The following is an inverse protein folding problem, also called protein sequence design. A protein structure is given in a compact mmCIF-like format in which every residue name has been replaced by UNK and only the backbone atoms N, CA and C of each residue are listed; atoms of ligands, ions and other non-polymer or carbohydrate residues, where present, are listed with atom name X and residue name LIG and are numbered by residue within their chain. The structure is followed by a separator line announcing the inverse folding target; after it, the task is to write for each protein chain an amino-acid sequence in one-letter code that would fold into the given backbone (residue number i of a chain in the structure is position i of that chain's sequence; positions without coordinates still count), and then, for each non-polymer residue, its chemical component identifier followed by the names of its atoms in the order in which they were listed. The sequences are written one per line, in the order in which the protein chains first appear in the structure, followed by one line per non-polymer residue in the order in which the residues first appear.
data_IF_969798809698
#
_entry.id   IF_969798809698
#
_cell.length_a   1.000
_cell.length_b   1.000
_cell.length_c   1.000
_cell.angle_alpha   90.00
_cell.angle_beta   90.00
_cell.angle_gamma   90.00
#
_symmetry.space_group_name_H-M   'P 1'
#
loop_
_entity.id
_entity.type
_entity.pdbx_description
1 polymer ?
#
# COMPACT_ATOMS: atom_id res chain seq x y z
N UNK A 1 -21.89 -1.34 1.99
CA UNK A 1 -20.89 -1.08 2.45
C UNK A 1 -19.94 -0.66 0.94
N UNK A 2 -19.16 0.60 1.20
CA UNK A 2 -18.08 1.55 0.45
C UNK A 2 -16.39 0.04 0.47
N UNK A 3 -16.28 -0.20 -0.56
CA UNK A 3 -14.85 -0.56 -0.58
C UNK A 3 -14.03 -0.33 -1.87
N UNK A 4 -12.68 0.02 -0.50
CA UNK A 4 -11.70 0.70 -1.65
C UNK A 4 -10.59 0.16 -1.60
N UNK A 5 -10.24 -0.04 -2.49
CA UNK A 5 -8.51 -0.52 -2.94
C UNK A 5 -7.25 -0.12 -2.65
N UNK A 6 -6.25 0.10 -1.93
CA UNK A 6 -5.60 1.40 -1.61
C UNK A 6 -4.24 0.63 -2.01
N UNK A 7 -4.07 -0.14 -3.03
CA UNK A 7 -2.86 -0.91 -3.69
C UNK A 7 -2.80 -0.96 -4.83
N UNK A 8 -3.13 -0.63 -6.07
CA UNK A 8 -3.15 -1.20 -7.41
C UNK A 8 -2.22 -0.60 -8.37
N UNK A 9 -1.92 -0.78 -9.06
CA UNK A 9 -1.18 -0.61 -10.55
C UNK A 9 -1.81 -0.74 -11.78
N UNK A 10 -1.33 0.57 -12.86
CA UNK A 10 -1.87 -0.13 -14.17
C UNK A 10 -1.05 0.90 -15.26
N UNK A 11 -1.10 0.15 -16.30
CA UNK A 11 0.00 0.88 -17.75
C UNK A 11 0.12 0.02 -18.60
N UNK A 12 0.50 1.27 -19.74
CA UNK A 12 -0.46 -0.19 -21.11
C UNK A 12 1.14 -1.03 -20.99
N UNK A 13 2.28 -1.12 -20.72
CA UNK A 13 3.33 -2.23 -21.03
C UNK A 13 3.84 -2.99 -19.97
N UNK A 14 3.97 -2.98 -18.85
CA UNK A 14 3.98 -4.34 -17.86
C UNK A 14 3.10 -4.19 -17.02
N UNK A 15 2.50 -3.37 -16.63
CA UNK A 15 1.10 -3.75 -16.14
C UNK A 15 -0.45 -3.81 -16.64
N UNK A 16 -0.99 -4.49 -16.55
CA UNK A 16 -2.40 -4.28 -17.41
C UNK A 16 -2.96 -3.02 -17.59
N UNK A 17 -3.79 -2.47 -18.20
CA UNK A 17 -4.07 -1.65 -18.48
C UNK A 17 -5.29 -1.05 -17.67
N UNK A 18 -5.75 -0.41 -17.48
CA UNK A 18 -7.17 0.14 -16.62
C UNK A 18 -8.12 -0.38 -16.54
N UNK A 19 -8.80 -0.74 -18.07
CA UNK A 19 -9.78 -1.30 -17.85
C UNK A 19 -9.88 -2.55 -17.43
N UNK A 20 -8.67 -2.95 -17.45
CA UNK A 20 -8.93 -4.52 -16.83
C UNK A 20 -9.07 -4.24 -14.95
N UNK A 21 -8.31 -3.63 -14.47
CA UNK A 21 -8.83 -3.13 -13.16
C UNK A 21 -10.70 -2.50 -12.60
N UNK A 22 -10.90 -1.98 -13.64
CA UNK A 22 -12.15 -1.51 -13.53
C UNK A 22 -13.15 -2.64 -13.61
N UNK A 23 -12.66 -3.59 -14.42
CA UNK A 23 -12.95 -4.78 -14.40
C UNK A 23 -13.58 -5.82 -13.18
N UNK A 24 -12.32 -5.75 -12.74
CA UNK A 24 -12.26 -6.40 -11.80
C UNK A 24 -12.54 -5.86 -10.51
N UNK A 25 -12.65 -4.48 -10.63
CA UNK A 25 -13.33 -4.12 -9.61
C UNK A 25 -14.90 -4.10 -9.85
N UNK A 26 -15.38 -3.91 -10.69
CA UNK A 26 -16.96 -3.96 -11.23
C UNK A 26 -17.41 -5.14 -10.55
N UNK A 27 -16.51 -6.33 -11.07
CA UNK A 27 -17.14 -7.76 -10.49
C UNK A 27 -17.28 -8.06 -9.00
N UNK A 28 -16.52 -6.97 -8.44
CA UNK A 28 -16.15 -7.52 -6.68
C UNK A 28 -16.71 -6.30 -6.20
N UNK A 29 -17.20 -5.30 -6.91
CA UNK A 29 -18.15 -4.58 -5.75
C UNK A 29 -17.23 -3.74 -5.17
N UNK A 30 -15.91 -3.40 -5.68
CA UNK A 30 -15.05 -2.34 -5.62
C UNK A 30 -15.54 -1.12 -5.91
N UNK A 31 -15.37 0.23 -5.33
CA UNK A 31 -15.96 1.24 -5.84
C UNK A 31 -14.74 1.97 -6.33
N UNK A 32 -13.70 2.63 -5.56
CA UNK A 32 -12.86 3.00 -5.78
C UNK A 32 -11.56 2.07 -5.78
N UNK A 33 -10.42 3.38 -6.07
CA UNK A 33 -8.52 2.46 -5.58
C UNK A 33 -7.92 3.68 -6.05
N UNK A 34 -6.59 3.25 -5.32
CA UNK A 34 -5.50 4.42 -5.04
C UNK A 34 -4.64 3.61 -6.21
N UNK A 35 -4.26 4.05 -7.08
CA UNK A 35 -3.15 3.52 -8.16
C UNK A 35 -1.88 4.61 -7.97
N UNK A 36 -0.99 3.16 -7.34
CA UNK A 36 0.14 3.85 -7.08
C UNK A 36 1.25 3.69 -8.22
N UNK A 37 2.07 4.33 -8.62
CA UNK A 37 2.96 4.76 -9.36
C UNK A 37 4.34 3.38 -9.40
N UNK A 38 4.59 2.48 -10.41
CA UNK A 38 5.46 1.30 -9.93
C UNK A 38 6.87 2.37 -9.88
N UNK A 39 7.82 1.53 -9.04
CA UNK A 39 9.14 1.95 -9.16
C UNK A 39 10.38 1.17 -10.00
N UNK A 40 9.86 0.86 -11.33
CA UNK A 40 10.50 -0.47 -12.25
C UNK A 40 11.36 1.26 -13.42
N UNK A 41 12.80 1.40 -13.47
CA UNK A 41 13.42 1.97 -14.42
C UNK A 41 12.82 1.71 -15.69
N UNK A 42 12.98 0.28 -15.85
CA UNK A 42 12.28 0.27 -17.58
C UNK A 42 11.17 0.25 -18.24
N UNK A 43 10.01 0.86 -17.56
CA UNK A 43 8.91 1.02 -17.81
C UNK A 43 8.39 1.86 -17.89
N UNK A 44 9.38 3.50 -17.90
CA UNK A 44 9.35 4.80 -17.73
C UNK A 44 8.48 4.98 -16.23
N UNK A 45 8.81 4.45 -15.09
CA UNK A 45 8.08 4.80 -13.59
C UNK A 45 8.31 6.27 -13.31
N UNK A 46 8.78 7.22 -13.92
CA UNK A 46 8.63 8.39 -13.78
C UNK A 46 7.50 9.20 -14.63
N UNK A 47 7.55 8.52 -15.52
CA UNK A 47 6.50 8.83 -16.41
C UNK A 47 4.63 8.63 -16.08
N UNK A 48 4.15 9.13 -15.66
CA UNK A 48 2.80 9.61 -14.95
C UNK A 48 1.41 9.89 -15.50
N UNK A 49 1.93 10.20 -16.94
CA UNK A 49 0.79 10.76 -18.19
C UNK A 49 -0.46 9.86 -17.98
N UNK A 50 -0.24 8.26 -18.29
CA UNK A 50 -1.08 7.16 -18.14
C UNK A 50 -1.92 7.37 -17.01
N UNK A 51 -1.19 7.61 -15.79
CA UNK A 51 -2.33 7.25 -14.57
C UNK A 51 -2.87 9.06 -14.44
N UNK A 52 -2.57 10.01 -15.06
CA UNK A 52 -3.59 11.38 -15.03
C UNK A 52 -4.56 11.22 -15.85
N UNK A 53 -4.07 10.50 -17.43
CA UNK A 53 -5.49 10.19 -18.09
C UNK A 53 -6.39 9.35 -17.44
N UNK A 54 -6.01 7.78 -16.60
CA UNK A 54 -6.95 6.97 -16.03
C UNK A 54 -7.92 7.84 -14.95
N UNK A 55 -7.12 8.95 -13.98
CA UNK A 55 -7.81 9.83 -13.27
C UNK A 55 -8.96 10.29 -13.90
N UNK A 56 -8.44 11.27 -14.97
CA UNK A 56 -9.24 12.13 -15.74
C UNK A 56 -10.92 10.91 -16.53
N UNK A 57 -9.98 9.83 -17.28
CA UNK A 57 -11.66 8.56 -17.55
C UNK A 57 -12.26 8.77 -16.81
N UNK A 58 -11.93 8.46 -15.39
CA UNK A 58 -12.98 7.67 -14.66
C UNK A 58 -13.00 8.76 -13.49
N UNK A 59 -13.69 9.84 -13.17
CA UNK A 59 -13.71 11.04 -12.35
C UNK A 59 -14.10 10.40 -11.05
N UNK A 60 -13.20 10.92 -9.78
CA UNK A 60 -13.94 9.70 -8.62
C UNK A 60 -13.48 8.84 -8.05
N UNK A 61 -12.98 7.89 -9.08
CA UNK A 61 -13.22 6.43 -8.94
C UNK A 61 -11.68 6.44 -8.72
N UNK A 62 -10.42 6.94 -8.87
CA UNK A 62 -9.09 7.01 -8.92
C UNK A 62 -8.60 8.24 -8.13
N UNK A 63 -7.52 7.95 -6.92
CA UNK A 63 -6.46 8.38 -6.69
C UNK A 63 -5.50 8.21 -6.60
N UNK A 64 -4.31 9.16 -7.09
CA UNK A 64 -2.98 8.72 -7.22
C UNK A 64 -2.17 9.27 -6.11
N UNK A 65 -0.95 8.00 -6.05
CA UNK A 65 0.29 8.11 -5.44
C UNK A 65 1.27 8.08 -6.50
N UNK A 66 2.16 9.32 -6.54
CA UNK A 66 3.19 9.08 -7.32
C UNK A 66 4.69 8.97 -7.52
N UNK A 67 5.44 8.80 -7.76
CA UNK A 67 6.88 8.12 -7.45
C UNK A 67 7.67 9.98 -7.80
N UNK A 68 8.64 10.32 -7.54
CA UNK A 68 9.62 11.69 -7.74
C UNK A 68 10.81 10.64 -7.99
N UNK A 69 11.84 11.04 -8.79
CA UNK A 69 13.06 10.61 -8.60
C UNK A 69 13.46 11.57 -7.97
N UNK A 70 14.02 11.44 -6.63
CA UNK A 70 15.27 12.31 -5.43
C UNK A 70 16.13 12.43 -5.68
N UNK A 71 16.83 11.82 -6.99
CA UNK A 71 18.40 12.87 -8.05
C UNK A 71 17.86 13.63 -8.66
N UNK A 72 16.77 13.82 -9.29
CA UNK A 72 16.44 14.75 -10.22
C UNK A 72 16.97 16.25 -10.03
N UNK A 73 17.12 16.70 -10.74
CA UNK A 73 17.89 18.06 -10.36
C UNK A 73 16.76 19.51 -9.75
N UNK A 74 15.33 18.80 -9.69
CA UNK A 74 14.26 19.44 -9.01
C UNK A 74 13.39 18.82 -8.39
N UNK A 75 13.79 17.69 -7.43
CA UNK A 75 12.72 16.54 -7.11
C UNK A 75 11.22 17.70 -6.27
N UNK A 76 11.54 18.52 -5.98
CA UNK A 76 10.91 19.33 -4.91
C UNK A 76 9.56 19.64 -6.45
N UNK A 77 9.91 20.50 -7.11
CA UNK A 77 9.19 21.06 -8.12
C UNK A 77 8.27 19.98 -8.72
N UNK A 78 9.07 18.50 -9.15
CA UNK A 78 8.60 17.89 -9.48
C UNK A 78 7.55 17.16 -8.54
N UNK A 79 7.37 16.77 -7.69
CA UNK A 79 6.42 17.12 -6.38
C UNK A 79 5.27 18.48 -6.39
N UNK A 80 5.81 18.89 -6.72
CA UNK A 80 4.62 20.10 -7.15
C UNK A 80 3.88 19.69 -8.16
N UNK A 81 4.19 19.84 -9.13
CA UNK A 81 3.50 19.68 -11.11
C UNK A 81 2.48 18.47 -10.28
N UNK A 82 3.59 17.33 -10.08
CA UNK A 82 2.46 15.96 -9.32
C UNK A 82 1.02 16.83 -8.93
N UNK A 83 1.35 17.53 -7.97
CA UNK A 83 0.04 17.97 -6.83
C UNK A 83 -0.82 18.62 -7.53
N UNK A 84 -0.38 19.49 -8.72
CA UNK A 84 -0.82 20.19 -9.24
C UNK A 84 -2.17 19.51 -10.74
N UNK A 85 -1.26 18.50 -10.84
CA UNK A 85 -2.07 17.31 -11.63
C UNK A 85 -2.89 16.81 -10.97
N UNK A 86 -3.38 16.70 -9.52
CA UNK A 86 -4.08 16.26 -8.77
C UNK A 86 -3.64 14.72 -8.34
N UNK A 87 -2.23 14.52 -8.01
CA UNK A 87 -1.85 13.04 -6.97
C UNK A 87 -2.32 13.76 -5.45
N UNK A 88 -2.40 12.83 -4.94
CA UNK A 88 -2.55 13.30 -3.46
C UNK A 88 -2.09 12.63 -2.76
N UNK A 89 -1.11 11.96 -2.94
CA UNK A 89 -0.01 10.86 -2.44
C UNK A 89 1.59 10.67 -2.86
N UNK A 90 2.44 10.28 -2.48
CA UNK A 90 3.67 9.94 -3.10
C UNK A 90 3.97 8.69 -2.06
N UNK A 91 5.09 7.75 -3.21
CA UNK A 91 5.54 6.66 -2.61
C UNK A 91 6.99 6.86 -3.16
N UNK A 92 7.50 6.67 -1.30
CA UNK A 92 8.48 6.65 -1.02
C UNK A 92 8.83 5.38 0.06
N UNK A 93 10.21 5.45 0.14
CA UNK A 93 10.83 4.33 1.09
C UNK A 93 11.35 4.70 2.11
N UNK A 94 11.62 4.29 3.21
CA UNK A 94 12.62 4.55 4.25
C UNK A 94 13.81 5.21 4.28
N UNK A 95 14.43 4.90 3.11
CA UNK A 95 15.49 5.23 3.19
C UNK A 95 15.42 6.82 1.80
N UNK A 96 14.74 6.63 1.60
CA UNK A 96 14.18 8.03 0.89
C UNK A 96 15.07 9.51 0.79
N UNK A 97 16.10 10.06 0.72
CA UNK A 97 16.86 10.82 0.83
C UNK A 97 16.90 11.87 -0.52
N UNK A 98 17.00 12.94 -0.26
CA UNK A 98 16.95 13.92 -0.74
C UNK A 98 18.59 14.63 -1.21
N UNK A 99 19.55 14.57 -2.55
CA UNK A 99 20.45 15.64 -2.25
C UNK A 99 20.53 17.00 -1.14
N UNK A 100 21.92 17.16 -1.26
CA UNK A 100 21.74 18.80 -0.43
C UNK A 100 21.86 18.77 1.31
N UNK A 101 21.61 19.48 1.92
CA UNK A 101 22.03 19.46 3.72
C UNK A 101 20.94 18.85 4.09
N UNK A 102 19.20 19.54 3.89
CA UNK A 102 18.38 18.58 3.78
C UNK A 102 17.49 17.12 3.26
N UNK A 103 18.26 16.32 3.59
CA UNK A 103 18.34 15.03 3.22
C UNK A 103 16.98 14.49 3.50
N UNK A 104 15.82 15.42 4.33
CA UNK A 104 14.47 14.71 4.21
C UNK A 104 13.29 16.06 3.57
N UNK A 105 14.27 16.64 2.66
CA UNK A 105 13.22 18.14 1.75
C UNK A 105 11.84 17.68 1.06
N UNK A 106 11.94 16.18 0.91
CA UNK A 106 10.85 15.39 -0.14
C UNK A 106 9.79 15.11 0.70
N UNK A 107 10.12 14.54 2.01
CA UNK A 107 9.23 14.17 2.95
C UNK A 107 8.64 15.75 3.56
N UNK A 108 9.19 16.76 3.74
CA UNK A 108 9.11 18.03 3.77
C UNK A 108 7.86 18.96 2.90
N UNK A 109 8.15 18.55 2.00
CA UNK A 109 7.81 19.19 0.79
C UNK A 109 6.53 17.91 0.59
N UNK A 110 6.17 16.92 0.50
CA UNK A 110 4.63 16.28 1.12
C UNK A 110 3.66 16.48 1.71
N UNK A 111 4.68 17.00 2.97
CA UNK A 111 3.44 17.23 4.17
C UNK A 111 2.87 18.80 3.90
N UNK A 112 3.78 19.82 3.83
CA UNK A 112 3.79 21.01 3.01
C UNK A 112 2.38 21.04 1.95
N UNK A 113 2.59 19.98 1.04
CA UNK A 113 1.35 20.06 0.24
C UNK A 113 0.52 19.52 0.41
N UNK A 114 0.27 19.06 1.94
CA UNK A 114 -0.67 18.14 2.20
C UNK A 114 -1.05 17.02 1.42
N UNK A 115 0.23 16.08 1.10
CA UNK A 115 0.00 14.92 0.11
C UNK A 115 0.28 13.69 1.61
N UNK A 116 -0.01 12.48 1.24
CA UNK A 116 0.50 11.47 2.17
C UNK A 116 1.57 10.71 1.73
N UNK A 117 2.39 10.34 2.59
CA UNK A 117 3.49 8.84 1.81
C UNK A 117 2.42 7.67 2.17
N UNK A 118 2.65 6.85 0.97
CA UNK A 118 3.06 5.56 0.92
C UNK A 118 3.82 4.88 1.04
N UNK A 119 4.60 4.07 1.83
CA UNK A 119 5.83 3.69 2.20
C UNK A 119 6.28 2.63 1.76
N UNK A 120 6.73 2.28 0.48
CA UNK A 120 7.17 0.58 0.39
C UNK A 120 8.54 0.35 1.07
N UNK A 121 8.94 -0.63 2.07
CA UNK A 121 9.75 -1.56 2.68
C UNK A 121 9.85 -2.37 3.03
N UNK A 122 11.02 -3.15 3.85
CA UNK A 122 11.20 -4.51 4.21
C UNK A 122 10.70 -4.00 5.51
N UNK A 123 10.59 -5.05 6.38
CA UNK A 123 10.28 -5.55 8.10
C UNK A 123 11.60 -4.45 8.76
N UNK A 124 12.79 -4.66 7.70
CA UNK A 124 14.39 -4.08 9.18
C UNK A 124 14.56 -2.55 8.53
N UNK A 125 13.76 -2.46 7.26
CA UNK A 125 13.88 -0.84 7.39
C UNK A 125 12.37 -0.06 8.22
N UNK A 126 11.81 -0.64 8.24
CA UNK A 126 10.25 -0.33 9.34
C UNK A 126 10.71 -0.48 10.42
N UNK A 127 11.95 -1.32 11.07
CA UNK A 127 11.93 -1.59 12.60
C UNK A 127 13.21 -0.96 12.58
N UNK A 128 13.74 -0.07 11.82
CA UNK A 128 14.80 1.03 12.15
C UNK A 128 14.21 2.36 12.97
N UNK A 129 15.24 2.06 13.74
CA UNK A 129 15.55 3.32 15.14
C UNK A 129 15.41 4.82 14.03
N UNK A 130 15.94 4.47 12.97
CA UNK A 130 16.08 6.03 11.74
C UNK A 130 14.72 6.21 11.04
N UNK A 131 14.02 5.19 10.57
CA UNK A 131 12.32 5.18 10.24
C UNK A 131 11.18 5.84 11.22
N UNK A 132 12.02 5.32 12.44
CA UNK A 132 11.02 6.01 13.85
C UNK A 132 11.35 7.48 14.05
N UNK A 133 12.48 7.93 13.67
CA UNK A 133 12.88 9.21 14.17
C UNK A 133 12.26 10.07 12.91
N UNK A 134 12.11 9.29 11.58
CA UNK A 134 11.68 10.26 10.61
C UNK A 134 9.88 10.25 10.72
N UNK A 135 9.51 9.18 11.07
CA UNK A 135 7.94 9.72 11.26
C UNK A 135 7.73 10.64 12.01
N UNK A 136 8.41 10.75 13.26
CA UNK A 136 8.63 11.33 14.28
C UNK A 136 8.84 12.51 14.36
N UNK A 137 9.12 13.29 13.23
CA UNK A 137 9.42 14.94 12.56
C UNK A 137 7.91 15.32 11.91
N UNK A 138 7.11 14.13 11.45
CA UNK A 138 6.48 14.66 10.76
C UNK A 138 5.09 14.02 11.25
N UNK A 139 4.10 14.40 12.69
CA UNK A 139 3.14 14.11 13.22
C UNK A 139 2.13 14.23 12.50
N UNK A 140 1.59 15.25 11.91
CA UNK A 140 0.62 15.25 11.16
C UNK A 140 -0.12 15.06 9.83
N UNK A 141 1.62 14.34 9.39
CA UNK A 141 1.53 13.72 7.65
C UNK A 141 0.95 12.38 8.01
N UNK A 142 0.25 11.50 7.22
CA UNK A 142 -0.27 10.23 7.04
C UNK A 142 1.09 9.44 6.60
N UNK A 143 1.85 8.34 6.84
CA UNK A 143 2.32 7.70 6.30
C UNK A 143 1.86 6.35 6.48
N UNK A 144 1.33 6.03 5.51
CA UNK A 144 1.04 4.15 5.12
C UNK A 144 1.82 3.27 5.02
N UNK A 145 2.66 2.58 5.72
CA UNK A 145 3.29 1.45 5.44
C UNK A 145 2.68 0.10 4.83
N UNK A 146 3.46 -0.06 3.61
CA UNK A 146 2.77 -1.26 2.48
C UNK A 146 3.29 -2.45 2.61
N UNK A 147 2.20 -3.16 2.35
CA UNK A 147 2.57 -4.67 2.34
C UNK A 147 2.64 -5.24 4.04
N UNK A 148 2.08 -5.13 4.90
CA UNK A 148 2.30 -5.33 6.07
C UNK A 148 3.57 -4.81 6.96
N UNK A 149 3.55 -4.12 6.48
CA UNK A 149 5.11 -3.18 7.00
C UNK A 149 6.58 -4.25 6.38
N UNK A 150 6.04 -4.57 4.93
CA UNK A 150 7.29 -5.46 4.65
C UNK A 150 7.26 -7.05 5.01
N UNK A 151 5.98 -7.75 5.91
CA UNK A 151 6.25 -8.90 6.47
C UNK A 151 5.73 -9.73 5.32
N UNK A 152 4.36 -9.02 4.06
CA UNK A 152 3.70 -10.19 3.32
C UNK A 152 4.71 -10.27 1.89
N UNK A 153 5.94 -9.59 1.55
CA UNK A 153 6.42 -9.84 0.55
C UNK A 153 7.26 -10.34 0.22
N UNK A 154 8.15 -11.37 1.18
CA UNK A 154 8.80 -12.69 1.56
C UNK A 154 8.56 -13.88 0.20
N UNK A 155 7.21 -14.33 0.96
CA UNK A 155 6.73 -15.56 0.54
C UNK A 155 6.11 -15.31 -0.84
N UNK A 156 5.65 -14.04 -1.28
CA UNK A 156 5.52 -13.79 -2.89
C UNK A 156 6.70 -13.62 -3.89
N UNK A 157 7.86 -12.45 -3.19
CA UNK A 157 8.69 -12.61 -4.23
C UNK A 157 10.02 -13.18 -3.19
N UNK A 158 10.53 -13.91 -3.18
CA UNK A 158 11.83 -14.77 -2.34
C UNK A 158 13.04 -13.99 -2.85
N UNK A 159 12.78 -13.33 -3.59
CA UNK A 159 14.31 -12.57 -3.94
C UNK A 159 14.22 -11.01 -2.90
N UNK A 160 13.19 -10.97 -2.20
CA UNK A 160 13.24 -9.27 -1.03
C UNK A 160 13.74 -9.73 -0.37
N UNK A 161 14.10 -11.82 0.19
CA UNK A 161 14.60 -11.74 1.20
C UNK A 161 13.11 -12.79 2.07
N UNK A 162 14.00 -13.30 3.19
CA UNK A 162 12.87 -14.17 4.06
C UNK A 162 11.87 -13.10 4.74
N UNK A 163 10.82 -13.69 5.06
CA UNK A 163 9.63 -12.91 5.78
C UNK A 163 9.87 -12.90 7.03
N UNK A 164 8.72 -12.10 7.80
CA UNK A 164 9.33 -11.96 9.39
C UNK A 164 9.18 -13.64 9.60
N UNK A 165 10.27 -14.31 10.27
CA UNK A 165 10.10 -15.51 11.24
C UNK A 165 9.90 -15.43 12.28
N UNK A 166 9.78 -16.41 12.79
CA UNK A 166 9.38 -16.34 14.28
C UNK A 166 10.39 -16.25 15.21
N UNK A 167 10.11 -15.71 16.41
CA UNK A 167 9.06 -15.11 17.25
C UNK A 167 8.53 -13.85 16.69
N UNK A 168 9.64 -13.27 15.32
CA UNK A 168 8.40 -12.10 14.99
C UNK A 168 9.09 -10.61 15.90
N UNK A 169 10.47 -10.86 16.04
CA UNK A 169 10.62 -9.40 17.10
C UNK A 169 10.61 -8.30 16.05
N UNK A 170 11.28 -9.04 14.78
CA UNK A 170 11.25 -7.17 13.86
C UNK A 170 10.21 -6.65 13.30
N UNK A 171 9.21 -7.39 13.23
CA UNK A 171 7.86 -7.51 12.94
C UNK A 171 7.23 -7.00 13.76
N UNK A 172 7.36 -7.08 15.38
CA UNK A 172 6.87 -6.58 16.27
C UNK A 172 7.09 -5.32 16.77
N UNK A 173 9.04 -5.02 16.20
CA UNK A 173 9.27 -3.47 16.26
C UNK A 173 8.92 -2.51 15.90
N UNK A 174 8.58 -3.02 14.17
CA UNK A 174 8.30 -2.58 12.84
C UNK A 174 6.67 -2.03 13.59
N UNK A 175 5.88 -2.59 14.11
CA UNK A 175 4.71 -2.48 14.41
C UNK A 175 4.42 -1.37 15.73
N UNK A 176 6.05 -1.09 16.67
CA UNK A 176 5.68 -0.06 17.57
C UNK A 176 5.61 0.90 16.83
N UNK A 177 5.86 1.50 15.65
CA UNK A 177 5.00 2.78 14.80
C UNK A 177 4.02 3.28 14.76
N UNK A 178 3.08 2.00 15.38
CA UNK A 178 1.56 2.31 16.03
C UNK A 178 1.13 3.15 16.87
N UNK A 179 2.58 3.91 17.82
CA UNK A 179 2.45 4.81 18.80
C UNK A 179 2.28 5.86 18.48
N UNK A 180 2.74 5.91 16.83
CA UNK A 180 2.25 7.11 16.43
C UNK A 180 0.93 7.48 15.61
N UNK A 181 -0.05 8.74 15.80
CA UNK A 181 -1.86 8.28 15.63
C UNK A 181 -2.02 8.91 13.86
N UNK A 182 -0.40 9.20 13.08
CA UNK A 182 -0.69 9.73 11.66
C UNK A 182 -0.09 8.53 11.01
N UNK A 183 0.37 7.85 11.72
CA UNK A 183 0.68 5.88 10.90
C UNK A 183 -0.40 4.82 10.49
N UNK A 184 -0.66 4.49 8.94
CA UNK A 184 -1.51 3.28 8.87
C UNK A 184 -0.56 2.42 8.26
N UNK A 185 -1.22 0.94 8.42
CA UNK A 185 -0.52 -0.15 7.49
C UNK A 185 -1.80 -0.86 6.73
N UNK A 186 -1.03 -1.41 5.75
CA UNK A 186 -1.86 -2.06 4.75
C UNK A 186 -1.81 -3.25 4.75
N UNK A 187 -2.93 -4.19 4.55
CA UNK A 187 -2.95 -5.73 4.45
C UNK A 187 -3.22 -6.02 2.83
N UNK A 188 -2.45 -6.30 2.49
CA UNK A 188 -2.70 -7.82 0.87
C UNK A 188 -3.81 -8.73 1.07
N UNK A 189 -3.35 -9.30 0.00
CA UNK A 189 -3.67 -10.50 -0.08
C UNK A 189 -3.24 -11.73 0.61
N UNK A 190 -3.47 -12.66 1.00
CA UNK A 190 -3.02 -14.53 1.33
C UNK A 190 -1.84 -14.48 0.94
N UNK A 191 -2.04 -14.69 -0.61
CA UNK A 191 -0.73 -15.33 -1.02
C UNK A 191 0.39 -13.93 -1.14
N UNK A 192 0.62 -12.80 -0.49
CA UNK A 192 1.96 -12.70 0.73
C UNK A 192 2.05 -13.08 1.61
N UNK A 193 1.35 -13.67 2.22
CA UNK A 193 1.43 -14.56 3.46
C UNK A 193 2.66 -15.84 3.45
N UNK A 194 1.80 -16.61 2.46
CA UNK A 194 1.82 -18.20 2.55
C UNK A 194 2.05 -18.38 0.97
N UNK A 195 2.55 -19.06 0.77
CA UNK A 195 2.65 -19.55 -0.38
C UNK A 195 1.54 -20.46 -1.21
N UNK A 196 1.05 -19.73 -2.15
CA UNK A 196 -0.38 -20.47 -2.98
C UNK A 196 0.30 -21.99 -3.10
N UNK A 197 -0.72 -22.83 -3.12
CA UNK A 197 -0.65 -23.86 -3.73
C UNK A 197 -0.18 -23.66 -5.70
N UNK A 198 0.02 -24.88 -6.06
CA UNK A 198 -0.04 -24.79 -7.66
C UNK A 198 -1.26 -24.53 -8.04
N UNK A 199 -2.59 -24.96 -7.81
CA UNK A 199 -3.96 -24.70 -8.59
C UNK A 199 -4.45 -24.57 -6.97
N UNK A 200 -5.60 -23.54 -7.26
CA UNK A 200 -6.34 -23.17 -6.58
C UNK A 200 -7.68 -23.42 -7.18
N UNK A 201 -8.61 -23.77 -5.70
CA UNK A 201 -9.91 -24.05 -6.32
C UNK A 201 -10.55 -22.76 -6.65
N UNK A 202 -11.98 -22.88 -7.47
CA UNK A 202 -12.34 -21.40 -7.64
C UNK A 202 -12.79 -20.51 -6.84
N UNK A 203 -13.19 -21.16 -5.93
CA UNK A 203 -13.29 -20.50 -4.67
C UNK A 203 -13.25 -21.25 -3.24
N UNK A 204 -11.79 -20.72 -3.05
CA UNK A 204 -11.23 -20.62 -1.69
C UNK A 204 -11.72 -19.75 -0.72
N UNK A 205 -11.39 -19.92 0.80
CA UNK A 205 -11.44 -18.70 1.33
C UNK A 205 -9.81 -19.13 2.31
N UNK A 206 -10.32 -18.39 3.65
CA UNK A 206 -9.10 -18.48 4.67
C UNK A 206 -8.51 -19.32 4.88
N UNK A 207 -9.65 -20.44 5.21
CA UNK A 207 -9.46 -21.80 5.90
C UNK A 207 -8.70 -22.54 4.90
N UNK A 208 -8.62 -22.15 3.75
CA UNK A 208 -7.69 -22.87 2.31
C UNK A 208 -6.30 -23.24 2.96
N UNK A 209 -5.69 -22.31 3.63
CA UNK A 209 -4.42 -22.12 3.59
C UNK A 209 -4.04 -22.55 5.52
N UNK A 210 -3.51 -23.33 5.36
CA UNK A 210 -2.49 -24.29 6.44
C UNK A 210 -1.26 -23.19 7.33
N UNK A 211 -1.20 -23.21 9.02
CA UNK A 211 -0.36 -22.23 8.94
C UNK A 211 0.11 -20.28 9.06
N UNK A 212 -1.63 -20.27 8.77
CA UNK A 212 -1.15 -18.39 8.40
C UNK A 212 -0.39 -18.32 9.44
N UNK A 213 0.81 -17.42 9.37
CA UNK A 213 1.19 -16.13 10.51
C UNK A 213 0.51 -15.48 11.04
N UNK A 214 0.47 -15.17 12.21
CA UNK A 214 -0.73 -13.89 12.92
C UNK A 214 -0.56 -12.96 12.46
N UNK A 215 0.23 -12.48 11.21
CA UNK A 215 0.46 -10.84 11.32
C UNK A 215 -0.76 -9.52 11.21
N UNK A 216 -1.42 -10.35 10.49
CA UNK A 216 -2.86 -9.35 10.78
C UNK A 216 -3.33 -9.55 12.15
N UNK A 217 -3.45 -10.11 12.86
CA UNK A 217 -3.84 -9.94 14.45
C UNK A 217 -3.22 -9.30 15.02
N UNK A 218 -1.90 -9.61 14.62
CA UNK A 218 -0.83 -8.89 15.66
C UNK A 218 -0.89 -6.87 14.91
N UNK A 219 -1.07 -6.61 13.83
CA UNK A 219 -1.02 -5.44 12.96
C UNK A 219 -2.66 -4.93 13.49
N UNK A 220 -3.78 -5.86 14.05
CA UNK A 220 -4.87 -5.06 14.32
C UNK A 220 -4.98 -4.89 16.18
N UNK A 221 -3.92 -5.51 16.95
CA UNK A 221 -3.70 -5.18 18.49
C UNK A 221 -2.77 -4.69 18.12
N UNK A 222 -2.07 -3.81 17.31
CA UNK A 222 -1.21 -2.80 17.57
C UNK A 222 -1.60 -1.58 16.94
N UNK A 223 -2.42 -1.45 15.65
CA UNK A 223 -2.91 -0.27 15.05
C UNK A 223 -4.74 0.47 15.48
N UNK A 224 -5.13 -0.97 15.74
CA UNK A 224 -6.74 -0.78 15.15
C UNK A 224 -7.09 -0.77 14.59
N UNK A 225 -8.47 -1.13 13.67
CA UNK A 225 -9.01 -1.31 12.54
C UNK A 225 -9.07 -0.39 12.01
N UNK A 226 -9.10 1.10 12.55
CA UNK A 226 -9.27 2.26 12.10
C UNK A 226 -8.07 2.66 11.03
N UNK A 227 -6.68 2.17 11.56
CA UNK A 227 -5.32 2.27 10.98
C UNK A 227 -5.11 1.31 10.04
N UNK A 228 -6.17 0.49 9.60
CA UNK A 228 -5.26 -0.91 8.44
C UNK A 228 -6.25 -0.24 7.38
N UNK A 229 -5.62 -1.06 6.18
CA UNK A 229 -6.22 -0.69 4.67
C UNK A 229 -6.21 -1.88 4.16
N UNK A 230 -7.27 -2.28 3.12
CA UNK A 230 -7.07 -3.47 2.68
C UNK A 230 -6.51 -3.00 0.83
N UNK A 231 -5.61 -3.66 0.29
CA UNK A 231 -5.07 -3.15 -1.06
C UNK A 231 -4.87 -4.43 -1.69
N UNK A 232 -5.37 -4.76 -2.79
CA UNK A 232 -5.36 -6.08 -3.64
C UNK A 232 -3.64 -6.16 -4.17
N UNK A 233 -3.08 -5.04 -4.18
CA UNK A 233 -1.77 -5.31 -5.15
C UNK A 233 -1.75 -5.89 -6.18
N UNK A 234 -3.12 -5.22 -7.06
CA UNK A 234 -3.32 -5.80 -8.59
C UNK A 234 -2.42 -4.53 -9.29
N UNK A 235 -1.89 -5.66 -10.39
CA UNK A 235 -1.96 -6.74 -11.03
C UNK A 235 -1.36 -8.21 -10.65
N UNK A 236 -0.17 -7.84 -9.99
CA UNK A 236 0.53 -8.77 -9.17
C UNK A 236 -0.34 -9.71 -8.51
N UNK A 237 -1.17 -9.31 -7.70
CA UNK A 237 -2.01 -10.70 -7.08
C UNK A 237 -2.55 -11.36 -8.11
N UNK A 238 -2.74 -11.22 -9.94
CA UNK A 238 -3.35 -12.17 -10.05
C UNK A 238 -2.47 -13.10 -10.32
N UNK A 239 -0.95 -13.03 -10.42
CA UNK A 239 0.17 -14.49 -9.89
C UNK A 239 0.09 -15.24 -8.65
N UNK A 240 -0.88 -14.19 -7.54
CA UNK A 240 -1.05 -15.50 -6.74
C UNK A 240 -2.16 -15.74 -6.35
N UNK A 241 -3.13 -15.09 -5.95
CA UNK A 241 -4.61 -15.66 -5.40
C UNK A 241 -5.73 -15.32 -6.21
N UNK A 242 -5.43 -14.33 -6.99
CA UNK A 242 -6.32 -13.25 -7.79
C UNK A 242 -6.82 -12.58 -7.00
N UNK A 243 -7.30 -11.17 -7.64
CA UNK A 243 -8.26 -10.41 -7.10
C UNK A 243 -9.37 -10.85 -6.48
N UNK A 244 -9.96 -11.64 -6.42
CA UNK A 244 -11.57 -11.89 -5.88
C UNK A 244 -10.60 -12.32 -4.60
N UNK A 245 -10.46 -13.43 -4.54
CA UNK A 245 -10.24 -13.90 -3.30
C UNK A 245 -8.90 -13.40 -2.24
N UNK A 246 -7.91 -12.12 -3.22
CA UNK A 246 -7.27 -11.16 -1.86
C UNK A 246 -8.47 -10.35 -1.49
N UNK A 247 -9.38 -10.05 -2.08
CA UNK A 247 -10.34 -9.43 -1.17
C UNK A 247 -11.12 -9.98 -0.20
N UNK A 248 -11.84 -11.00 -0.86
CA UNK A 248 -12.22 -12.54 0.11
C UNK A 248 -11.47 -13.00 1.31
N UNK A 249 -10.23 -12.83 1.20
CA UNK A 249 -9.36 -13.13 2.36
C UNK A 249 -9.30 -11.87 3.10
N UNK A 250 -9.57 -10.91 2.74
CA UNK A 250 -9.47 -9.71 4.01
C UNK A 250 -10.82 -9.79 4.55
N UNK A 251 -12.13 -9.94 4.36
CA UNK A 251 -13.01 -9.88 4.49
C UNK A 251 -13.63 -11.19 5.46
N UNK A 252 -12.78 -12.22 5.05
CA UNK A 252 -13.10 -13.29 6.09
C UNK A 252 -12.02 -13.56 6.97
N UNK A 253 -11.06 -12.49 6.99
CA UNK A 253 -9.86 -12.57 8.02
C UNK A 253 -10.21 -13.21 9.31
N UNK A 254 -10.18 -13.83 10.18
CA UNK A 254 -10.41 -14.43 11.47
C UNK A 254 -10.05 -13.08 12.88
N UNK A 255 -9.28 -12.22 11.66
CA UNK A 255 -8.94 -11.23 13.17
C UNK A 255 -9.92 -10.16 13.03
N UNK A 256 -10.57 -10.18 11.80
CA UNK A 256 -11.67 -9.27 11.90
C UNK A 256 -13.33 -9.80 12.24
N UNK A 257 -13.79 -9.79 13.77
CA UNK A 257 -14.58 -10.70 13.75
C UNK A 257 -16.53 -9.78 13.44
N UNK A 258 -16.07 -8.44 13.47
CA UNK A 258 -17.41 -7.91 13.23
C UNK A 258 -17.39 -7.05 12.03
N UNK A 259 -18.64 -6.67 11.54
CA UNK A 259 -19.17 -6.14 10.33
C UNK A 259 -17.96 -4.64 9.93
N UNK A 260 -18.37 -4.06 11.58
CA UNK A 260 -17.80 -2.99 10.96
C UNK A 260 -16.65 -2.68 11.46
N UNK A 261 -15.91 -3.65 12.07
CA UNK A 261 -14.16 -3.64 11.65
C UNK A 261 -13.84 -4.08 10.23
N UNK A 262 -14.42 -5.13 9.56
CA UNK A 262 -14.73 -5.31 7.93
C UNK A 262 -14.90 -4.15 7.51
N UNK A 263 -16.01 -2.95 7.43
CA UNK A 263 -15.86 -1.83 6.82
C UNK A 263 -14.66 -0.73 7.16
N UNK A 264 -14.30 -0.64 8.05
CA UNK A 264 -13.12 0.16 8.96
C UNK A 264 -12.13 0.01 7.82
N UNK A 265 -11.50 -1.62 7.41
CA UNK A 265 -10.10 -2.05 7.32
C UNK A 265 -10.69 -1.88 5.08
N UNK A 266 -11.70 -2.12 4.75
CA UNK A 266 -11.90 -2.10 3.33
C UNK A 266 -12.78 -0.56 2.72
N UNK A 267 -12.90 0.64 3.65
CA UNK A 267 -13.24 1.31 3.28
C UNK A 267 -12.84 2.40 3.98
N UNK A 268 -13.35 2.70 5.26
CA UNK A 268 -13.60 3.63 6.32
C UNK A 268 -12.36 4.67 6.71
N UNK A 269 -10.91 3.50 6.97
CA UNK A 269 -9.36 4.09 7.04
C UNK A 269 -8.84 4.54 5.80
N UNK A 270 -9.62 3.90 4.61
CA UNK A 270 -9.06 4.97 3.86
C UNK A 270 -9.43 6.23 3.44
N UNK A 271 -10.83 6.18 3.72
CA UNK A 271 -11.29 7.49 3.44
C UNK A 271 -10.92 8.63 4.17
N UNK A 272 -10.33 8.21 5.96
CA UNK A 272 -9.53 9.68 6.57
C UNK A 272 -8.06 10.15 5.66
N UNK A 273 -8.28 9.78 5.01
CA UNK A 273 -6.22 9.94 4.39
C UNK A 273 -6.71 9.81 3.20
N UNK A 274 -7.19 9.43 2.31
CA UNK A 274 -6.81 9.50 1.07
C UNK A 274 -8.06 10.35 0.30
N UNK A 275 -8.04 11.22 -0.99
CA UNK A 275 -9.27 12.10 -0.96
C UNK A 275 -9.16 11.40 -2.41
N UNK A 276 -10.46 11.07 -3.10
CA UNK A 276 -11.14 10.72 -4.05
C UNK A 276 -11.31 11.82 -5.47
N UNK A 277 -11.72 13.21 -4.93
CA UNK A 277 -12.59 14.06 -5.56
C UNK A 277 -11.45 15.24 -6.33
#
# INVERSE_FOLDING_TARGET
MLIIDTHTHAGPNWFEPIEMLVHQMELNGVSKALLVQHGMPAFGHYDHSYLYECRRSFPGKFALAVIVDTTSQDPLGDLERHKLEGAVGVRLTPDSRTPGEDKLSLWRKADELGMFITCMGNVEQFASDEFASIVSEFPDMPIIMEHLAGGGESSAFPQNGPGPSRPYDKFKKALTLSNYPNVYIKIHGLGEIVNRPNVLPQDFGFDFFDDVPPLVDMAKDSFGVERIMWGSDYPPVSGREGYRNALKGARENPAFSTSEEIEWVLGKSALKVINFD
#
